data_IF_501230414161
#
_entry.id   IF_501230414161
#
_cell.length_a   1.000
_cell.length_b   1.000
_cell.length_c   1.000
_cell.angle_alpha   90.00
_cell.angle_beta   90.00
_cell.angle_gamma   90.00
#
_symmetry.space_group_name_H-M   'P 1'
#
loop_
_entity.id
_entity.type
_entity.pdbx_description
1 polymer ?
#
# COMPACT_ATOMS: atom_id res chain seq x y z
N UNK A 1 17.33 6.27 -30.00
CA UNK A 1 17.54 4.66 -30.11
C UNK A 1 16.78 4.05 -28.63
N UNK A 2 16.07 2.99 -28.64
CA UNK A 2 15.69 2.36 -27.71
C UNK A 2 16.47 1.36 -27.29
N UNK A 3 17.13 0.60 -26.23
CA UNK A 3 18.09 -0.29 -25.67
C UNK A 3 17.12 -1.42 -25.49
N UNK A 4 17.39 -2.86 -25.86
CA UNK A 4 16.41 -4.02 -25.65
C UNK A 4 17.50 -5.18 -25.73
N UNK A 5 17.50 -5.81 -24.62
CA UNK A 5 18.32 -6.73 -24.20
C UNK A 5 17.75 -8.04 -23.79
N UNK A 6 17.45 -8.88 -24.91
CA UNK A 6 16.56 -10.09 -24.81
C UNK A 6 17.34 -11.49 -24.07
N UNK A 7 17.54 -12.01 -23.10
CA UNK A 7 17.88 -13.64 -22.63
C UNK A 7 17.58 -14.38 -21.77
N UNK A 8 17.90 -15.28 -22.57
CA UNK A 8 17.20 -16.97 -22.29
C UNK A 8 17.02 -17.70 -20.71
N UNK A 9 18.71 -16.60 -19.87
CA UNK A 9 18.84 -17.31 -18.66
C UNK A 9 18.25 -17.47 -17.39
N UNK A 10 16.53 -16.81 -18.55
CA UNK A 10 16.23 -16.46 -16.44
C UNK A 10 15.17 -17.74 -16.16
N UNK A 11 15.31 -18.05 -14.88
CA UNK A 11 14.79 -18.98 -14.18
C UNK A 11 13.60 -18.87 -13.70
N UNK A 12 12.45 -19.51 -13.62
CA UNK A 12 11.06 -19.21 -12.57
C UNK A 12 11.31 -19.69 -11.13
N UNK A 13 11.37 -18.61 -10.13
CA UNK A 13 11.29 -19.32 -9.07
C UNK A 13 10.82 -20.27 -8.42
N UNK A 14 9.27 -20.89 -8.93
CA UNK A 14 8.86 -22.41 -9.10
C UNK A 14 9.90 -23.23 -9.53
N UNK A 15 10.84 -22.92 -9.95
CA UNK A 15 11.75 -24.01 -10.00
C UNK A 15 13.34 -24.08 -8.93
N UNK A 16 13.13 -22.95 -8.10
CA UNK A 16 13.87 -23.28 -7.52
C UNK A 16 13.51 -24.33 -6.07
N UNK A 17 14.97 -24.60 -4.83
CA UNK A 17 14.85 -25.85 -4.14
C UNK A 17 14.37 -24.87 -2.91
N UNK A 18 14.25 -23.71 -2.68
CA UNK A 18 13.22 -22.59 -1.95
C UNK A 18 12.75 -21.61 -2.57
N UNK A 19 11.53 -20.86 -2.38
CA UNK A 19 10.65 -20.07 -2.59
C UNK A 19 10.23 -19.67 -1.33
N UNK A 20 10.27 -18.66 -0.94
CA UNK A 20 9.70 -17.37 0.27
C UNK A 20 8.59 -15.78 -0.51
N UNK A 21 7.57 -16.44 -0.05
CA UNK A 21 6.58 -15.27 -0.39
C UNK A 21 5.60 -14.25 0.35
N UNK A 22 5.30 -13.19 0.13
CA UNK A 22 4.99 -12.23 1.19
C UNK A 22 3.64 -11.75 0.79
N UNK A 23 2.68 -11.91 1.15
CA UNK A 23 1.92 -10.54 1.02
C UNK A 23 1.19 -9.48 2.27
N UNK A 24 1.02 -8.11 2.40
CA UNK A 24 0.60 -7.79 3.07
C UNK A 24 -0.80 -7.35 2.55
N UNK A 25 -2.17 -7.75 3.51
CA UNK A 25 -3.01 -7.62 2.74
C UNK A 25 -3.68 -6.00 2.98
N UNK A 26 -5.27 -5.96 2.42
CA UNK A 26 -5.90 -4.66 2.17
C UNK A 26 -5.24 -3.61 3.34
N UNK A 27 -5.79 -4.36 5.00
CA UNK A 27 -6.08 -3.21 5.61
C UNK A 27 -4.61 -3.21 6.65
N UNK A 28 -3.61 -3.91 6.13
CA UNK A 28 -1.88 -3.94 6.76
C UNK A 28 -1.62 -2.58 6.70
N UNK A 29 -0.84 -1.63 7.75
CA UNK A 29 -0.80 0.03 7.99
C UNK A 29 0.18 0.10 6.26
N UNK A 30 1.16 -0.72 6.30
CA UNK A 30 1.68 -0.53 5.12
C UNK A 30 1.13 -0.30 3.98
N UNK A 31 0.35 -1.37 3.46
CA UNK A 31 -0.19 -1.29 2.27
C UNK A 31 -1.40 -0.15 2.63
N UNK A 32 -2.19 0.13 3.36
CA UNK A 32 -2.49 1.01 3.95
C UNK A 32 -2.47 2.58 3.57
N UNK A 33 -1.19 2.70 3.92
CA UNK A 33 -0.09 3.58 3.42
C UNK A 33 0.41 3.83 1.82
N UNK A 34 0.44 2.98 1.52
CA UNK A 34 1.23 2.42 0.03
C UNK A 34 -0.33 3.02 -0.79
N UNK A 35 -1.41 2.77 -0.76
CA UNK A 35 -2.78 2.90 -1.63
C UNK A 35 -3.26 4.14 -1.06
N UNK A 36 -3.03 4.52 0.35
CA UNK A 36 -3.23 6.10 0.54
C UNK A 36 -1.97 6.67 -0.52
N UNK A 37 -0.85 6.92 -0.38
CA UNK A 37 0.12 7.80 -0.90
C UNK A 37 -0.69 7.78 -2.38
N UNK A 38 -0.86 6.79 -3.15
CA UNK A 38 -1.09 6.59 -4.73
C UNK A 38 -2.98 7.37 -4.56
N UNK A 39 -3.77 7.29 -3.76
CA UNK A 39 -4.63 8.17 -3.99
C UNK A 39 -5.08 9.46 -4.05
N UNK A 40 -3.87 10.08 -2.87
CA UNK A 40 -3.91 11.54 -2.89
C UNK A 40 -3.00 11.65 -3.86
N UNK A 41 -2.10 11.21 -4.98
CA UNK A 41 -1.62 11.41 -6.36
C UNK A 41 -2.62 11.53 -7.08
N UNK A 42 -2.99 10.64 -7.17
CA UNK A 42 -4.51 10.62 -8.02
C UNK A 42 -5.04 11.64 -7.95
N UNK A 43 -6.11 11.97 -6.66
CA UNK A 43 -6.57 13.48 -6.63
C UNK A 43 -5.88 14.37 -6.90
N UNK A 44 -4.64 14.33 -6.50
CA UNK A 44 -4.32 15.88 -6.91
C UNK A 44 -3.60 15.73 -8.35
N UNK A 45 -3.74 15.06 -9.24
CA UNK A 45 -3.61 14.58 -10.68
C UNK A 45 -4.52 15.84 -11.07
N UNK A 46 -5.93 14.91 -10.84
CA UNK A 46 -7.28 15.00 -11.34
C UNK A 46 -7.63 16.33 -11.03
N UNK A 47 -7.55 16.73 -9.56
CA UNK A 47 -7.69 18.46 -9.42
C UNK A 47 -6.74 19.51 -10.38
N UNK A 48 -5.89 18.99 -10.13
CA UNK A 48 -5.12 20.05 -10.93
C UNK A 48 -5.19 19.79 -12.86
N UNK A 49 -5.40 19.15 -13.65
CA UNK A 49 -5.68 18.62 -14.85
C UNK A 49 -7.26 19.69 -15.34
N UNK A 50 -7.74 18.70 -14.51
CA UNK A 50 -9.20 19.44 -14.60
C UNK A 50 -8.96 21.41 -14.49
N UNK A 51 -8.14 21.38 -13.19
CA UNK A 51 -8.29 23.21 -13.11
C UNK A 51 -7.01 23.90 -14.35
N UNK A 52 -6.31 23.33 -14.03
CA UNK A 52 -5.22 24.29 -14.87
C UNK A 52 -4.82 23.72 -16.58
N UNK A 53 -5.39 21.97 -16.72
CA UNK A 53 -5.12 21.49 -17.68
C UNK A 53 -3.77 20.77 -17.61
N UNK A 54 -2.84 20.79 -16.52
CA UNK A 54 -2.02 20.10 -16.86
C UNK A 54 -1.78 19.49 -15.21
N UNK A 55 -1.45 17.87 -15.19
CA UNK A 55 -1.21 17.19 -13.84
C UNK A 55 0.43 18.50 -13.56
N UNK A 56 0.16 18.98 -12.52
CA UNK A 56 1.33 19.66 -11.59
C UNK A 56 2.08 18.35 -11.23
N UNK A 57 3.47 19.32 -10.71
CA UNK A 57 4.50 18.27 -10.50
C UNK A 57 4.23 18.17 -8.81
N UNK A 58 4.70 16.73 -8.70
CA UNK A 58 3.62 16.57 -6.73
C UNK A 58 4.48 15.24 -6.43
N UNK A 59 4.67 14.54 -5.31
CA UNK A 59 4.95 13.19 -4.79
C UNK A 59 4.52 13.16 -3.85
N UNK A 60 3.55 12.24 -2.80
CA UNK A 60 2.86 11.92 -2.04
C UNK A 60 3.41 10.45 -1.45
N UNK A 61 4.64 9.98 -1.60
CA UNK A 61 5.24 8.74 -1.50
C UNK A 61 5.96 8.68 -0.27
N UNK A 62 6.21 9.38 0.66
CA UNK A 62 6.63 9.17 1.65
C UNK A 62 5.95 9.60 3.18
N UNK A 63 4.61 9.12 2.91
CA UNK A 63 3.67 9.10 3.82
C UNK A 63 3.68 8.26 4.84
N UNK A 64 3.19 8.37 6.05
CA UNK A 64 3.31 7.36 7.20
C UNK A 64 1.64 7.22 8.09
N UNK A 65 1.78 6.04 8.75
CA UNK A 65 0.55 5.99 9.15
C UNK A 65 1.46 5.07 10.21
N UNK A 66 1.29 6.10 11.13
CA UNK A 66 1.84 5.57 12.63
C UNK A 66 0.15 5.04 13.66
N UNK A 67 0.85 3.56 14.89
CA UNK A 67 -0.21 3.36 15.49
C UNK A 67 -0.17 4.40 16.60
N UNK A 68 -2.00 4.01 17.04
CA UNK A 68 -2.37 4.72 18.15
C UNK A 68 -2.49 3.61 19.26
N UNK A 69 -3.44 3.84 20.35
CA UNK A 69 -3.43 2.70 21.60
C UNK A 69 -5.23 2.82 21.39
N UNK A 70 -5.40 1.19 21.59
CA UNK A 70 -6.75 0.66 21.75
C UNK A 70 -6.57 0.33 22.73
N UNK A 71 -7.52 -0.03 23.82
CA UNK A 71 -8.38 -0.82 25.23
C UNK A 71 -9.54 -1.45 24.51
N UNK A 72 -8.91 -3.02 23.99
CA UNK A 72 -10.05 -4.19 23.58
C UNK A 72 -10.31 -5.07 24.75
N UNK A 73 -11.38 -5.51 24.26
CA UNK A 73 -12.43 -6.40 25.59
C UNK A 73 -12.96 -7.27 24.33
N UNK A 74 -13.63 -8.57 25.03
CA UNK A 74 -14.98 -9.03 24.04
C UNK A 74 -15.96 -8.27 24.39
N UNK A 75 -16.79 -8.14 23.24
CA UNK A 75 -18.23 -7.34 22.92
C UNK A 75 -17.75 -5.90 22.16
N UNK A 76 -16.68 -5.25 22.17
CA UNK A 76 -15.96 -4.05 22.41
C UNK A 76 -14.44 -3.39 22.48
N UNK A 77 -14.53 -1.94 22.22
CA UNK A 77 -13.10 -1.73 22.65
C UNK A 77 -12.94 -0.28 21.53
N UNK A 78 -12.10 0.96 22.47
CA UNK A 78 -11.80 1.68 22.51
C UNK A 78 -10.86 2.68 21.97
N UNK A 79 -10.47 3.69 21.51
CA UNK A 79 -9.20 4.13 21.05
C UNK A 79 -9.03 5.01 22.36
N UNK A 80 -7.80 4.80 23.18
CA UNK A 80 -7.25 5.39 24.00
C UNK A 80 -6.31 6.38 23.60
N UNK A 81 -5.47 6.26 22.18
CA UNK A 81 -5.18 7.41 22.02
C UNK A 81 -4.94 7.25 20.32
N UNK A 82 -5.32 8.55 19.62
CA UNK A 82 -5.54 8.12 17.93
C UNK A 82 -4.54 7.84 17.46
N UNK A 83 -4.99 7.35 15.81
CA UNK A 83 -3.64 7.08 14.65
C UNK A 83 -3.02 7.78 14.49
N UNK A 84 -2.15 8.50 13.83
CA UNK A 84 -1.36 9.81 13.67
C UNK A 84 -0.74 9.65 11.91
N UNK A 85 -1.80 10.21 11.37
CA UNK A 85 -1.43 9.95 10.12
C UNK A 85 -0.49 11.26 9.24
N UNK A 86 1.04 11.24 8.95
CA UNK A 86 1.82 12.13 8.47
C UNK A 86 1.57 12.20 7.05
N UNK A 87 1.25 13.31 6.30
CA UNK A 87 1.07 13.36 4.99
C UNK A 87 2.30 14.34 4.85
N UNK A 88 3.11 13.42 4.13
CA UNK A 88 4.57 14.56 4.04
C UNK A 88 5.10 14.32 2.28
N UNK A 89 5.68 15.32 1.80
CA UNK A 89 6.25 15.34 0.19
C UNK A 89 6.46 16.24 -0.12
N UNK A 90 6.38 16.28 -1.92
CA UNK A 90 5.78 17.08 -2.44
C UNK A 90 5.11 17.79 -3.18
N UNK A 91 4.59 19.09 -3.21
CA UNK A 91 3.28 19.63 -4.46
C UNK A 91 3.89 20.81 -4.92
N UNK A 92 2.86 21.04 -6.17
CA UNK A 92 3.38 22.47 -6.81
C UNK A 92 2.47 23.22 -5.72
N UNK A 93 2.32 24.23 -4.98
CA UNK A 93 1.42 25.01 -3.98
C UNK A 93 0.99 26.62 -4.41
N UNK A 94 1.04 26.53 -6.22
CA UNK A 94 1.17 27.66 -6.98
C UNK A 94 1.35 27.73 -8.10
N UNK A 95 1.04 28.29 -9.62
CA UNK A 95 1.29 28.23 -10.57
C UNK A 95 0.79 29.93 -10.98
N UNK A 96 2.11 30.36 -11.52
CA UNK A 96 2.08 31.95 -11.84
C UNK A 96 1.88 32.72 -9.96
N UNK A 97 0.98 33.43 -10.52
CA UNK A 97 0.62 34.54 -8.90
C UNK A 97 -0.56 33.64 -8.16
N UNK A 98 -1.33 32.64 -8.29
CA UNK A 98 -2.65 31.67 -7.80
C UNK A 98 -2.01 30.56 -7.20
N UNK A 99 -2.41 30.77 -5.53
CA UNK A 99 -2.31 29.67 -5.15
C UNK A 99 -3.33 28.33 -5.14
N UNK A 100 -2.67 27.52 -4.69
CA UNK A 100 -3.56 26.42 -5.08
C UNK A 100 -3.34 25.42 -3.66
N UNK A 101 -5.40 25.58 -3.51
CA UNK A 101 -5.80 24.83 -2.28
C UNK A 101 -6.14 23.97 -2.33
N UNK A 102 -5.24 22.82 -2.40
CA UNK A 102 -5.21 21.14 -2.09
C UNK A 102 -5.57 20.38 -1.23
N UNK A 103 -5.03 21.27 0.51
CA UNK A 103 -4.91 20.60 1.68
C UNK A 103 -6.04 19.86 2.04
N UNK A 104 -6.80 20.37 2.38
CA UNK A 104 -8.41 20.35 2.71
C UNK A 104 -8.78 18.85 1.85
N UNK A 105 -8.85 19.14 0.50
CA UNK A 105 -9.20 18.44 -0.42
C UNK A 105 -8.42 16.67 -0.27
N UNK A 106 -7.03 16.56 0.35
CA UNK A 106 -6.14 15.26 -0.05
C UNK A 106 -6.88 15.07 1.75
N UNK A 107 -6.90 15.67 2.68
CA UNK A 107 -7.51 16.02 4.12
C UNK A 107 -8.58 14.76 3.87
N UNK A 108 -9.63 15.42 3.15
CA UNK A 108 -10.94 15.23 3.06
C UNK A 108 -10.70 13.49 2.24
N UNK A 109 -9.84 12.90 1.15
CA UNK A 109 -9.66 11.76 0.48
C UNK A 109 -8.80 11.29 1.27
N UNK A 110 -8.25 11.65 2.39
CA UNK A 110 -7.49 10.43 3.57
C UNK A 110 -8.46 10.18 3.88
N UNK A 111 -9.47 10.83 4.53
CA UNK A 111 -10.62 10.61 5.76
C UNK A 111 -11.34 9.41 4.84
N UNK A 112 -12.12 9.58 4.08
CA UNK A 112 -13.11 8.89 3.10
C UNK A 112 -12.36 7.49 3.24
N UNK A 113 -11.00 7.37 2.54
CA UNK A 113 -10.79 6.02 2.36
C UNK A 113 -10.09 5.46 3.78
N UNK A 114 -9.65 5.94 5.02
CA UNK A 114 -9.51 5.25 5.87
C UNK A 114 -11.02 4.77 6.76
N UNK A 115 -11.67 5.40 6.59
CA UNK A 115 -13.40 5.00 7.32
C UNK A 115 -13.56 4.63 6.03
N UNK A 116 -13.67 4.06 5.47
CA UNK A 116 -14.00 2.62 3.48
C UNK A 116 -12.69 1.61 4.58
N UNK A 117 -11.53 1.52 4.88
CA UNK A 117 -11.21 0.28 5.05
C UNK A 117 -10.90 -0.20 6.53
N UNK A 118 -11.02 1.17 7.75
CA UNK A 118 -10.96 0.34 9.00
C UNK A 118 -12.76 0.67 9.20
N UNK A 119 -12.82 -0.40 9.97
CA UNK A 119 -13.96 -0.78 10.17
C UNK A 119 -13.98 -0.12 11.62
N UNK A 120 -15.16 0.51 12.02
CA UNK A 120 -15.49 0.80 13.34
C UNK A 120 -14.44 2.27 13.67
N UNK A 121 -14.13 3.06 12.24
CA UNK A 121 -13.05 4.25 12.81
C UNK A 121 -13.86 5.55 12.24
N UNK A 122 -13.02 6.29 13.09
CA UNK A 122 -14.14 7.49 12.93
C UNK A 122 -12.74 8.23 12.75
N UNK A 123 -12.58 9.12 11.36
CA UNK A 123 -11.26 9.72 10.91
C UNK A 123 -11.38 11.00 12.09
N UNK A 124 -11.89 11.74 12.25
CA UNK A 124 -11.93 12.88 13.07
C UNK A 124 -12.00 12.61 14.38
N UNK A 125 -12.59 11.94 15.34
CA UNK A 125 -12.01 11.21 16.70
C UNK A 125 -11.02 10.18 16.84
N UNK A 126 -10.04 9.16 16.02
CA UNK A 126 -9.29 8.34 15.97
C UNK A 126 -8.38 8.84 15.27
N UNK A 127 -8.01 9.94 14.24
CA UNK A 127 -6.73 10.12 13.37
C UNK A 127 -5.97 11.65 13.76
N UNK A 128 -5.34 11.90 14.26
CA UNK A 128 -4.21 13.03 14.08
C UNK A 128 -3.62 13.24 12.94
N UNK A 129 -4.04 13.81 12.11
CA UNK A 129 -3.21 14.78 10.75
C UNK A 129 -1.98 15.49 10.78
N UNK A 130 -0.90 14.97 10.76
CA UNK A 130 0.15 15.77 10.39
C UNK A 130 0.32 16.12 9.17
N UNK A 131 0.78 17.55 8.99
CA UNK A 131 0.97 17.76 7.49
C UNK A 131 2.16 18.70 7.63
N UNK A 132 2.74 17.88 6.68
CA UNK A 132 4.74 18.21 5.84
C UNK A 132 4.92 18.25 4.54
N UNK A 133 3.77 18.68 4.05
CA UNK A 133 3.61 19.04 2.52
C UNK A 133 4.75 19.92 1.98
N UNK A 134 6.12 19.76 1.85
CA UNK A 134 6.95 21.25 1.25
C UNK A 134 6.60 21.45 0.10
N UNK A 135 6.95 22.52 -0.13
CA UNK A 135 7.24 23.29 -1.87
C UNK A 135 8.54 23.65 -1.84
N UNK A 136 9.01 23.60 -1.02
CA UNK A 136 10.54 24.09 -1.29
C UNK A 136 11.38 23.61 -2.31
N UNK A 137 12.22 24.70 -3.38
CA UNK A 137 12.64 24.33 -4.52
C UNK A 137 13.88 23.12 -4.15
N UNK A 138 13.67 22.85 -6.07
CA UNK A 138 14.57 21.32 -6.00
C UNK A 138 15.97 21.64 -5.45
N UNK A 139 16.36 20.46 -5.10
CA UNK A 139 17.91 20.23 -4.57
C UNK A 139 18.89 21.07 -5.31
N UNK A 140 19.48 22.36 -4.72
CA UNK A 140 20.72 22.31 -5.39
C UNK A 140 20.05 24.08 -5.68
N UNK A 141 18.86 24.58 -5.22
CA UNK A 141 19.14 25.88 -5.42
C UNK A 141 19.08 26.80 -4.31
N UNK A 142 20.21 27.94 -4.44
CA UNK A 142 20.56 28.96 -3.61
C UNK A 142 19.56 29.58 -3.59
N UNK A 143 18.81 30.00 -2.23
CA UNK A 143 18.30 31.57 -1.86
C UNK A 143 18.98 32.69 -2.83
N UNK A 144 18.75 32.91 -3.92
CA UNK A 144 19.59 33.96 -4.46
C UNK A 144 19.25 34.38 -5.86
N UNK A 145 19.38 36.03 -6.52
CA UNK A 145 19.11 36.22 -8.11
C UNK A 145 19.81 35.66 -8.85
N UNK A 146 20.89 34.31 -8.89
CA UNK A 146 21.34 33.69 -9.34
C UNK A 146 20.93 32.04 -10.10
N UNK A 147 19.20 32.03 -9.60
CA UNK A 147 18.06 31.03 -10.11
C UNK A 147 18.20 31.02 -11.72
N UNK A 148 19.10 30.24 -12.39
CA UNK A 148 19.30 30.07 -14.12
C UNK A 148 18.04 30.41 -14.63
N UNK A 149 17.64 30.65 -15.84
CA UNK A 149 16.24 30.55 -16.68
C UNK A 149 15.92 29.49 -17.53
N UNK A 150 16.41 28.09 -16.56
CA UNK A 150 16.24 26.76 -16.85
C UNK A 150 14.81 26.38 -16.23
N UNK A 151 13.33 25.89 -17.40
CA UNK A 151 12.59 25.15 -16.49
C UNK A 151 12.56 24.54 -15.55
N UNK A 152 14.05 23.78 -15.60
CA UNK A 152 13.80 22.67 -14.13
C UNK A 152 14.01 23.26 -12.72
N UNK A 153 14.68 24.72 -12.31
CA UNK A 153 14.78 25.57 -11.73
C UNK A 153 12.82 25.78 -11.04
N UNK A 154 11.67 25.61 -11.82
CA UNK A 154 10.61 26.32 -11.55
C UNK A 154 9.70 25.11 -11.68
N UNK A 155 9.82 24.23 -11.41
CA UNK A 155 9.22 22.83 -11.40
C UNK A 155 7.80 22.27 -10.37
N UNK A 156 8.28 23.01 -9.36
CA UNK A 156 7.59 22.95 -8.34
C UNK A 156 6.85 24.65 -8.00
N UNK A 157 7.47 25.48 -8.67
CA UNK A 157 6.30 26.95 -8.94
C UNK A 157 6.48 27.20 -9.92
N UNK A 158 5.98 26.54 -11.03
CA UNK A 158 5.76 26.75 -12.19
C UNK A 158 5.16 28.27 -12.84
N UNK A 159 6.07 29.36 -13.68
CA UNK A 159 5.28 30.43 -14.01
C UNK A 159 3.77 30.66 -14.81
N UNK A 160 4.59 29.67 -15.09
CA UNK A 160 2.84 29.20 -16.61
C UNK A 160 3.31 27.89 -16.78
N UNK A 161 2.61 27.15 -17.93
CA UNK A 161 2.42 25.79 -18.23
C UNK A 161 3.54 25.28 -18.88
N UNK A 162 4.39 26.24 -19.66
CA UNK A 162 5.57 26.35 -20.19
C UNK A 162 7.06 25.99 -19.86
N UNK A 163 6.56 25.92 -18.29
CA UNK A 163 7.65 25.67 -16.83
C UNK A 163 7.55 24.31 -16.80
N UNK A 164 6.52 23.56 -17.04
CA UNK A 164 5.96 22.14 -17.23
C UNK A 164 6.43 21.41 -18.44
N UNK A 165 7.78 21.07 -18.58
CA UNK A 165 8.46 19.88 -19.95
C UNK A 165 7.37 18.72 -19.61
N UNK A 166 7.48 18.19 -19.01
CA UNK A 166 6.85 16.87 -18.61
C UNK A 166 5.57 16.80 -18.93
N UNK A 167 5.10 18.11 -19.33
CA UNK A 167 3.62 18.32 -19.61
C UNK A 167 3.24 17.88 -21.45
N UNK A 168 4.19 17.39 -21.87
CA UNK A 168 4.52 17.85 -23.66
C UNK A 168 4.96 16.31 -23.99
N UNK A 169 6.50 16.14 -23.08
CA UNK A 169 7.42 15.07 -23.33
C UNK A 169 7.50 14.96 -21.87
N UNK A 170 7.06 13.58 -21.26
CA UNK A 170 7.42 13.12 -20.30
C UNK A 170 8.65 12.53 -20.31
N UNK A 171 9.60 13.00 -19.10
CA UNK A 171 11.22 13.17 -18.87
C UNK A 171 11.53 12.60 -17.09
N UNK A 172 12.47 11.16 -17.75
CA UNK A 172 12.43 10.53 -16.03
C UNK A 172 12.69 11.72 -14.45
N UNK A 173 12.17 11.35 -13.83
CA UNK A 173 12.02 12.26 -12.77
C UNK A 173 12.98 12.14 -11.99
N UNK A 174 14.30 10.70 -12.24
CA UNK A 174 14.76 10.12 -11.71
C UNK A 174 15.73 8.93 -11.89
N UNK A 175 16.82 8.18 -11.63
CA UNK A 175 17.11 7.23 -12.61
C UNK A 175 17.22 6.01 -11.55
N UNK A 176 15.60 5.02 -12.15
CA UNK A 176 14.98 4.57 -11.18
C UNK A 176 14.99 2.77 -12.68
N UNK A 177 15.05 1.78 -11.90
CA UNK A 177 14.66 0.59 -12.40
C UNK A 177 13.42 0.10 -12.13
N UNK A 178 12.87 -0.79 -12.62
CA UNK A 178 11.17 -0.72 -12.52
C UNK A 178 11.62 -2.89 -12.77
N UNK A 179 11.12 -3.47 -11.93
CA UNK A 179 11.57 -4.44 -12.38
C UNK A 179 9.53 -5.53 -12.45
N UNK A 180 9.55 -6.87 -13.37
CA UNK A 180 8.27 -7.14 -13.27
C UNK A 180 8.46 -8.57 -14.16
N UNK A 181 8.00 -9.83 -13.37
CA UNK A 181 7.48 -11.03 -14.31
C UNK A 181 6.27 -11.65 -14.39
N UNK A 182 5.85 -12.52 -15.39
CA UNK A 182 4.63 -13.44 -15.35
C UNK A 182 5.32 -14.22 -16.26
N UNK A 183 4.22 -15.93 -16.05
CA UNK A 183 3.01 -15.49 -14.74
C UNK A 183 3.64 -15.31 -14.03
N UNK A 184 2.57 -15.75 -12.73
CA UNK A 184 3.23 -16.09 -10.95
C UNK A 184 3.61 -17.26 -10.86
N UNK A 185 4.81 -17.96 -10.06
CA UNK A 185 4.51 -19.32 -9.34
C UNK A 185 3.59 -19.84 -8.48
N UNK A 186 2.92 -20.71 -8.77
CA UNK A 186 1.78 -21.63 -8.10
C UNK A 186 1.56 -20.73 -6.63
N UNK A 187 2.63 -21.12 -5.92
CA UNK A 187 2.79 -19.77 -4.60
C UNK A 187 2.24 -18.47 -4.64
N UNK A 188 3.11 -18.19 -5.54
CA UNK A 188 2.83 -16.49 -5.71
C UNK A 188 1.07 -16.56 -5.97
N UNK A 189 0.48 -16.91 -6.68
CA UNK A 189 -0.86 -17.01 -6.80
C UNK A 189 -2.14 -17.84 -6.06
N UNK A 190 -1.18 -18.87 -4.99
CA UNK A 190 -2.31 -19.21 -4.01
C UNK A 190 -2.18 -18.02 -3.15
N UNK A 191 -1.56 -17.30 -2.30
CA UNK A 191 -1.51 -16.65 -1.82
C UNK A 191 -2.49 -14.90 -1.84
N UNK A 192 -2.17 -14.97 -3.47
CA UNK A 192 -2.90 -13.79 -4.14
C UNK A 192 -4.11 -14.07 -3.58
N UNK A 193 -4.22 -15.22 -4.44
CA UNK A 193 -6.39 -15.97 -4.13
C UNK A 193 -6.62 -15.82 -2.56
N UNK A 194 -5.82 -16.41 -1.42
CA UNK A 194 -6.29 -16.36 -0.52
C UNK A 194 -6.39 -15.17 0.40
N UNK A 195 -5.36 -13.92 0.06
CA UNK A 195 -5.38 -12.75 0.65
C UNK A 195 -6.69 -12.17 -0.02
N UNK A 196 -6.77 -12.00 -1.41
CA UNK A 196 -8.05 -11.39 -2.49
C UNK A 196 -9.10 -12.27 -1.97
N UNK A 197 -9.46 -13.21 -1.07
CA UNK A 197 -10.65 -13.75 -0.75
C UNK A 197 -11.20 -13.70 1.06
N UNK A 198 -10.15 -13.30 1.92
CA UNK A 198 -10.17 -12.82 2.89
C UNK A 198 -10.85 -11.61 2.93
N UNK A 199 -9.89 -10.81 2.27
CA UNK A 199 -10.24 -9.49 2.17
C UNK A 199 -11.15 -8.86 1.13
N UNK A 200 -12.08 -9.61 0.50
CA UNK A 200 -13.29 -9.44 -0.22
C UNK A 200 -14.31 -8.54 0.14
N UNK A 201 -14.94 -7.89 -0.51
CA UNK A 201 -16.34 -7.34 0.60
C UNK A 201 -17.42 -8.40 0.88
N UNK A 202 -17.30 -9.40 -0.07
CA UNK A 202 -18.05 -10.43 0.34
C UNK A 202 -17.83 -11.32 1.49
N UNK A 203 -16.86 -11.12 1.92
CA UNK A 203 -16.32 -11.90 3.48
C UNK A 203 -16.31 -10.78 4.07
N UNK A 204 -16.16 -9.71 3.75
CA UNK A 204 -16.10 -8.54 4.85
C UNK A 204 -17.92 -8.53 5.06
N UNK A 205 -18.69 -8.88 4.29
CA UNK A 205 -20.18 -9.01 4.94
C UNK A 205 -20.37 -10.08 5.91
N UNK A 206 -20.01 -11.06 5.05
CA UNK A 206 -20.82 -12.86 6.22
C UNK A 206 -19.93 -12.57 6.94
N UNK A 207 -18.40 -11.85 7.70
CA UNK A 207 -17.59 -11.71 8.91
C UNK A 207 -17.61 -10.68 9.22
N UNK A 208 -18.57 -10.13 9.80
CA UNK A 208 -18.18 -8.40 10.21
C UNK A 208 -17.04 -8.65 11.54
N UNK A 209 -16.76 -9.67 11.72
CA UNK A 209 -15.64 -10.10 13.40
C UNK A 209 -14.17 -10.28 12.83
N UNK A 210 -14.12 -10.15 11.41
CA UNK A 210 -13.04 -10.51 10.98
C UNK A 210 -11.97 -9.15 10.41
N UNK A 211 -11.27 -8.77 10.36
CA UNK A 211 -10.14 -7.59 10.21
C UNK A 211 -9.76 -7.30 9.17
N UNK A 212 -9.53 -6.83 8.24
CA UNK A 212 -8.92 -6.48 6.94
C UNK A 212 -7.26 -6.54 7.46
N UNK A 213 -6.32 -6.06 8.41
CA UNK A 213 -5.39 -6.31 8.57
C UNK A 213 -4.67 -7.94 9.00
N UNK A 214 -4.70 -8.27 7.37
CA UNK A 214 -4.25 -9.46 7.12
C UNK A 214 -2.77 -9.90 6.47
N UNK A 215 -1.54 -10.79 6.83
CA UNK A 215 -0.80 -10.82 6.37
C UNK A 215 0.12 -12.08 6.00
N UNK A 216 -0.11 -12.51 4.93
CA UNK A 216 0.14 -14.23 4.59
C UNK A 216 1.89 -14.24 4.09
N UNK A 217 2.14 -15.29 4.70
CA UNK A 217 4.12 -15.60 4.69
C UNK A 217 3.55 -17.19 4.06
N UNK A 218 4.36 -17.53 3.33
CA UNK A 218 4.19 -18.77 2.50
C UNK A 218 5.65 -19.17 2.27
N UNK A 219 6.33 -19.97 2.79
CA UNK A 219 7.38 -21.00 2.43
C UNK A 219 7.28 -22.03 1.77
N UNK A 220 7.88 -22.67 0.77
CA UNK A 220 8.10 -23.93 -0.46
C UNK A 220 9.70 -24.24 -0.32
N UNK A 221 10.02 -25.61 0.34
CA UNK A 221 11.04 -26.64 0.90
C UNK A 221 10.88 -27.53 -0.08
N UNK A 222 11.82 -27.39 -1.60
CA UNK A 222 11.70 -28.81 -2.28
C UNK A 222 12.97 -29.47 -1.86
N UNK A 223 12.48 -31.30 -1.48
CA UNK A 223 13.86 -32.07 -0.71
C UNK A 223 13.77 -32.51 -2.01
N UNK A 224 15.35 -33.12 -2.12
CA UNK A 224 15.88 -34.38 -3.45
C UNK A 224 14.99 -34.98 -3.87
N UNK A 225 14.31 -35.59 -3.35
CA UNK A 225 12.83 -36.62 -3.67
C UNK A 225 11.75 -35.25 -4.59
N UNK A 226 12.10 -34.53 -4.69
CA UNK A 226 11.25 -33.63 -5.42
C UNK A 226 9.63 -32.84 -4.48
N UNK A 227 9.39 -33.29 -3.43
CA UNK A 227 8.28 -33.26 -2.34
C UNK A 227 8.76 -32.25 -1.59
N UNK A 228 7.73 -31.42 -1.72
CA UNK A 228 7.78 -30.36 -1.39
C UNK A 228 6.45 -29.86 -0.70
N UNK A 229 7.33 -29.02 1.00
CA UNK A 229 6.63 -28.60 1.87
C UNK A 229 6.66 -27.27 2.00
N UNK A 230 4.96 -27.10 2.34
CA UNK A 230 4.47 -25.64 2.63
C UNK A 230 4.70 -25.04 4.48
N UNK A 231 4.79 -24.29 4.89
CA UNK A 231 4.70 -23.39 5.77
C UNK A 231 3.88 -22.29 5.62
N UNK A 232 2.99 -22.03 6.36
CA UNK A 232 2.19 -20.77 5.68
C UNK A 232 1.89 -19.90 8.04
N UNK A 233 1.93 -18.48 7.28
CA UNK A 233 1.21 -17.94 8.77
C UNK A 233 0.37 -16.86 8.31
N UNK A 234 -0.88 -17.47 8.84
CA UNK A 234 -1.53 -16.02 8.35
C UNK A 234 -1.87 -15.03 10.15
N UNK A 235 -1.55 -13.74 9.83
CA UNK A 235 -2.05 -13.09 10.97
C UNK A 235 -3.43 -11.98 10.56
N UNK A 236 -4.60 -12.37 11.11
CA UNK A 236 -5.74 -11.44 11.15
C UNK A 236 -6.21 -11.04 12.26
N UNK A 237 -6.30 -9.92 12.18
CA UNK A 237 -6.52 -9.59 13.52
C UNK A 237 -8.26 -8.87 13.75
N UNK A 238 -8.82 -9.78 14.49
CA UNK A 238 -10.37 -9.56 14.78
C UNK A 238 -10.87 -8.20 14.98
N UNK A 239 -11.58 -8.01 14.52
CA UNK A 239 -12.32 -6.21 14.79
C UNK A 239 -13.67 -6.36 15.77
N UNK A 240 -13.72 -5.27 16.69
CA UNK A 240 -14.66 -5.18 17.59
C UNK A 240 -16.01 -5.52 17.33
N UNK A 241 -16.31 -6.13 16.19
CA UNK A 241 -17.68 -6.21 16.19
C UNK A 241 -18.39 -7.56 16.89
N UNK A 242 -19.53 -7.38 17.30
CA UNK A 242 -20.22 -8.49 18.06
C UNK A 242 -19.84 -9.86 17.22
N UNK A 243 -19.79 -11.21 17.45
CA UNK A 243 -20.04 -12.44 16.66
C UNK A 243 -21.62 -12.12 16.76
N UNK A 244 -22.50 -12.25 15.87
CA UNK A 244 -23.91 -13.03 15.79
C UNK A 244 -24.36 -14.57 16.30
N UNK A 245 -23.22 -15.01 16.76
CA UNK A 245 -23.88 -16.50 17.32
C UNK A 245 -23.12 -16.29 18.49
N UNK A 246 -23.37 -15.43 19.37
CA UNK A 246 -23.06 -15.53 20.78
C UNK A 246 -21.65 -16.22 21.42
N UNK A 247 -20.88 -16.85 20.39
CA UNK A 247 -20.15 -17.88 20.38
C UNK A 247 -18.97 -16.89 20.72
N UNK A 248 -17.46 -16.65 22.07
CA UNK A 248 -16.86 -15.89 22.32
C UNK A 248 -15.67 -16.64 21.52
N UNK A 249 -15.26 -15.70 20.70
CA UNK A 249 -13.82 -16.03 19.75
C UNK A 249 -13.10 -16.32 20.76
N UNK A 250 -12.63 -17.04 21.16
CA UNK A 250 -11.20 -17.47 21.91
C UNK A 250 -10.44 -17.07 20.85
N UNK A 251 -9.48 -16.25 21.47
CA UNK A 251 -8.44 -15.42 20.88
C UNK A 251 -6.92 -16.67 20.95
N UNK A 252 -7.29 -17.90 20.38
CA UNK A 252 -6.05 -18.60 20.03
C UNK A 252 -5.34 -18.60 19.24
N UNK A 253 -3.97 -17.88 18.84
CA UNK A 253 -2.97 -17.96 18.22
C UNK A 253 -2.93 -19.24 17.76
N UNK A 254 -3.80 -19.94 16.58
CA UNK A 254 -3.54 -20.46 15.97
C UNK A 254 -2.27 -20.75 15.00
N UNK A 255 -1.13 -21.31 15.99
CA UNK A 255 0.13 -21.90 15.38
C UNK A 255 -0.02 -23.06 14.63
N UNK A 256 -1.19 -23.24 13.57
CA UNK A 256 -1.08 -24.66 12.89
C UNK A 256 0.48 -24.98 12.48
N UNK A 257 1.08 -25.93 13.21
CA UNK A 257 2.13 -26.56 13.35
C UNK A 257 2.09 -27.93 12.92
N UNK A 258 1.66 -28.14 11.41
CA UNK A 258 1.59 -29.31 10.87
C UNK A 258 3.24 -29.62 10.64
N UNK A 259 3.41 -30.53 12.59
CA UNK A 259 4.67 -31.33 12.84
C UNK A 259 3.72 -32.59 12.10
N UNK A 260 4.39 -32.65 10.25
CA UNK A 260 3.89 -34.46 10.20
C UNK A 260 5.17 -35.31 10.94
N UNK A 261 4.31 -35.53 11.92
CA UNK A 261 4.75 -37.05 12.30
C UNK A 261 5.03 -38.44 11.72
N UNK A 262 6.35 -38.63 11.69
CA UNK A 262 6.35 -40.20 10.45
C UNK A 262 5.07 -40.96 10.78
N UNK A 263 4.89 -41.32 9.67
CA UNK A 263 3.59 -42.23 9.97
C UNK A 263 2.15 -41.70 9.49
N UNK A 264 2.04 -41.59 8.56
CA UNK A 264 0.40 -41.62 7.69
C UNK A 264 0.49 -41.54 6.08
N UNK A 265 -0.39 -42.12 5.79
CA UNK A 265 -0.85 -42.70 4.31
C UNK A 265 -0.72 -41.41 3.46
N UNK A 266 -0.34 -41.55 1.99
CA UNK A 266 0.25 -40.26 1.36
C UNK A 266 -1.70 -40.49 0.85
N UNK A 267 -2.31 -39.91 1.15
CA UNK A 267 -3.71 -39.65 0.09
C UNK A 267 -3.57 -38.43 -0.76
N UNK A 268 -4.01 -39.48 -1.88
CA UNK A 268 -3.45 -38.26 -3.36
C UNK A 268 -4.84 -37.22 -3.42
N UNK A 269 -4.53 -35.71 -3.22
CA UNK A 269 -5.39 -34.93 -3.62
C UNK A 269 -5.60 -34.24 -4.58
N UNK A 270 -6.54 -35.40 -4.94
CA UNK A 270 -7.60 -35.12 -6.73
C UNK A 270 -8.37 -33.62 -6.35
N UNK A 271 -7.59 -32.55 -7.31
CA UNK A 271 -8.14 -31.65 -7.36
C UNK A 271 -9.62 -31.50 -8.44
N UNK A 272 -11.05 -31.08 -8.03
CA UNK A 272 -11.62 -30.89 -8.87
C UNK A 272 -11.77 -29.74 -10.12
#
# INVERSE_FOLDING_TARGET
>A
MKITIVSDLLKSPANSEFEIVERKGRGHPDTLSDRLAELLSVTYSKYTRDKYGAILRHQFDKLSLMGGKCDIRFGGGNFTSPIRLLINGRATPKIGNETIEFKDLLINTAAHFLEEELRNFKFQDNCRVMWENTSNSTRGMIEGEHGGNSPIHYRFHPRNLKDLPESTKPISNDTAVGCSWAPYSPIEKMILEIESTLTSNETRLQHPWMGSDCKIIACRLTNCRNKSAYTFQETTIPTNARCPYGTVATGERYRGNTRTNDKTDYGELQIP
#
